data_IF_047562412855
#
_entry.id   IF_047562412855
#
_cell.length_a   1.000
_cell.length_b   1.000
_cell.length_c   1.000
_cell.angle_alpha   90.00
_cell.angle_beta   90.00
_cell.angle_gamma   90.00
#
_symmetry.space_group_name_H-M   'P 1'
#
loop_
_entity.id
_entity.type
_entity.pdbx_description
1 polymer ?
#
# COMPACT_ATOMS: atom_id res chain seq x y z
N UNK A 1 12.86 32.44 -37.97
CA UNK A 1 12.66 31.06 -36.92
C UNK A 1 12.20 31.87 -35.39
N UNK A 2 10.85 31.69 -34.98
CA UNK A 2 10.15 32.39 -33.62
C UNK A 2 10.77 30.82 -33.04
N UNK A 3 11.88 31.53 -31.93
CA UNK A 3 12.21 30.33 -30.98
C UNK A 3 10.97 29.91 -29.88
N UNK A 4 10.88 28.75 -29.76
CA UNK A 4 9.43 27.96 -28.82
C UNK A 4 9.78 28.82 -27.45
N UNK A 5 8.91 28.91 -26.45
CA UNK A 5 9.04 29.00 -25.49
C UNK A 5 9.72 27.81 -24.36
N UNK A 6 10.83 28.03 -23.49
CA UNK A 6 11.10 26.65 -22.60
C UNK A 6 10.33 27.06 -21.37
N UNK A 7 10.19 26.13 -20.50
CA UNK A 7 9.08 25.94 -19.34
C UNK A 7 9.97 24.92 -18.84
N UNK A 8 10.34 25.54 -17.30
CA UNK A 8 11.06 24.80 -16.42
C UNK A 8 9.59 24.47 -15.25
N UNK A 9 9.20 22.85 -14.86
CA UNK A 9 8.49 22.45 -14.15
C UNK A 9 8.69 22.30 -13.07
N UNK A 10 8.62 22.48 -11.58
CA UNK A 10 9.03 21.53 -10.39
C UNK A 10 7.46 20.55 -10.25
N UNK A 11 7.85 19.03 -9.62
CA UNK A 11 6.93 18.44 -9.10
C UNK A 11 6.96 18.34 -7.83
N UNK A 12 5.78 18.71 -7.28
CA UNK A 12 5.53 18.18 -5.16
C UNK A 12 6.15 16.96 -5.16
N UNK A 13 5.54 16.49 -3.63
CA UNK A 13 5.70 15.67 -3.41
C UNK A 13 4.62 14.21 -3.46
N UNK A 14 4.58 13.12 -4.39
CA UNK A 14 3.67 12.30 -4.80
C UNK A 14 2.55 12.43 -3.72
N UNK A 15 1.49 12.27 -3.70
CA UNK A 15 0.39 12.17 -3.10
C UNK A 15 0.07 10.83 -2.20
N UNK A 16 1.07 9.44 -2.59
CA UNK A 16 0.59 7.79 -2.73
C UNK A 16 2.14 7.66 -2.96
N UNK A 17 2.22 6.45 -1.67
CA UNK A 17 3.41 5.69 -1.82
C UNK A 17 2.80 4.03 -2.13
N UNK A 18 3.72 3.88 -2.75
CA UNK A 18 3.04 2.06 -2.99
C UNK A 18 4.36 1.13 -2.50
N UNK A 19 4.07 -0.13 -2.12
CA UNK A 19 4.99 -1.18 -1.12
C UNK A 19 4.23 -2.39 -1.90
N UNK A 20 5.24 -3.12 -2.78
CA UNK A 20 4.62 -4.44 -2.65
C UNK A 20 5.27 -5.28 -1.82
N UNK A 21 4.03 -6.33 -1.50
CA UNK A 21 4.42 -7.00 -0.47
C UNK A 21 4.09 -8.93 -0.80
N UNK A 22 4.74 -9.74 0.16
CA UNK A 22 4.31 -10.78 0.17
C UNK A 22 4.32 -11.29 1.48
N UNK A 23 2.66 -11.97 1.65
CA UNK A 23 2.15 -13.05 2.92
C UNK A 23 2.80 -14.52 2.80
N UNK A 24 3.83 -14.42 3.66
CA UNK A 24 4.66 -15.87 3.65
C UNK A 24 3.63 -16.60 5.29
N UNK A 25 3.37 -17.90 5.22
CA UNK A 25 2.72 -18.65 6.09
C UNK A 25 3.67 -19.88 6.06
N UNK A 26 4.25 -20.70 7.22
CA UNK A 26 5.08 -21.90 7.38
C UNK A 26 3.93 -23.17 7.52
N UNK A 27 2.76 -22.41 6.96
CA UNK A 27 1.64 -23.44 6.95
C UNK A 27 1.57 -23.91 5.11
N UNK A 28 1.43 -25.06 5.05
CA UNK A 28 1.31 -25.30 3.75
C UNK A 28 0.36 -24.62 2.82
N UNK A 29 -1.19 -23.86 2.72
CA UNK A 29 -1.93 -23.00 2.43
C UNK A 29 -2.13 -22.26 2.90
N UNK A 30 -1.64 -20.54 2.90
CA UNK A 30 -2.11 -19.14 3.13
C UNK A 30 -3.59 -19.37 2.36
N UNK A 31 -4.21 -19.51 3.28
CA UNK A 31 -6.19 -19.15 2.78
C UNK A 31 -6.50 -17.65 3.47
N UNK A 32 -5.72 -16.96 2.53
CA UNK A 32 -6.09 -14.79 2.75
C UNK A 32 -6.76 -14.64 1.97
N UNK A 33 -8.08 -14.25 1.79
CA UNK A 33 -8.30 -13.30 0.67
C UNK A 33 -8.21 -11.83 1.28
N UNK A 34 -8.53 -10.94 0.15
CA UNK A 34 -8.25 -9.58 0.24
C UNK A 34 -9.06 -9.13 1.70
N UNK A 35 -9.98 -9.25 1.95
CA UNK A 35 -10.81 -8.42 3.61
C UNK A 35 -9.93 -8.78 4.55
N UNK A 36 -9.67 -10.48 4.66
CA UNK A 36 -8.57 -10.81 5.60
C UNK A 36 -7.63 -10.49 5.50
N UNK A 37 -6.92 -10.10 4.62
CA UNK A 37 -5.66 -9.56 4.63
C UNK A 37 -5.45 -7.92 4.88
N UNK A 38 -6.47 -7.38 4.51
CA UNK A 38 -7.11 -5.92 4.98
C UNK A 38 -7.24 -5.81 6.38
N UNK A 39 -7.72 -6.84 7.26
CA UNK A 39 -8.00 -6.71 8.38
C UNK A 39 -6.62 -7.23 9.34
N UNK A 40 -6.10 -7.84 8.68
CA UNK A 40 -4.38 -8.58 9.27
C UNK A 40 -3.43 -7.31 9.42
N UNK A 41 -3.50 -6.32 8.54
CA UNK A 41 -2.37 -5.07 7.93
C UNK A 41 -3.32 -3.87 9.15
N UNK A 42 -4.95 -3.84 9.33
CA UNK A 42 -5.40 -2.75 10.32
C UNK A 42 -5.14 -3.27 11.79
N UNK A 43 -5.21 -4.59 11.80
CA UNK A 43 -5.06 -4.93 13.25
C UNK A 43 -3.91 -5.01 13.83
N UNK A 44 -2.38 -5.20 12.99
CA UNK A 44 -1.23 -5.11 13.14
C UNK A 44 -0.47 -3.27 13.43
N UNK A 45 -1.41 -2.62 12.75
CA UNK A 45 -1.27 -0.67 12.91
C UNK A 45 -2.01 -0.72 14.18
N UNK A 46 -2.99 -1.30 14.17
CA UNK A 46 -3.11 -0.73 15.59
C UNK A 46 -2.80 -1.68 16.79
N UNK A 47 -2.01 -2.83 17.10
CA UNK A 47 -1.24 -3.47 17.43
C UNK A 47 -0.07 -2.40 18.04
N UNK A 48 0.69 -2.28 17.00
CA UNK A 48 1.99 -1.46 16.91
C UNK A 48 1.43 -0.05 17.43
N UNK A 49 0.82 1.03 16.88
CA UNK A 49 0.47 2.25 17.04
C UNK A 49 -0.45 2.85 17.50
N UNK A 50 -1.74 1.86 18.28
CA UNK A 50 -3.07 2.11 18.85
C UNK A 50 -3.79 2.76 17.55
N UNK A 51 -5.06 3.29 18.13
CA UNK A 51 -6.14 4.08 17.42
C UNK A 51 -5.94 4.89 16.61
N UNK A 52 -4.79 5.68 16.28
CA UNK A 52 -4.31 6.39 15.30
C UNK A 52 -3.11 5.67 14.40
N UNK A 53 -2.42 4.21 14.75
CA UNK A 53 -2.14 3.21 13.54
C UNK A 53 -3.36 2.51 12.81
N UNK A 54 -4.83 2.25 13.29
CA UNK A 54 -5.85 1.94 13.22
C UNK A 54 -6.76 2.63 11.73
N UNK A 55 -6.30 4.07 12.11
CA UNK A 55 -7.17 4.96 11.27
C UNK A 55 -6.20 5.45 10.00
N UNK A 56 -4.94 4.36 9.75
CA UNK A 56 -4.24 4.67 8.75
C UNK A 56 -5.12 4.41 7.51
N UNK A 57 -5.06 5.18 6.53
CA UNK A 57 -5.67 4.51 4.89
C UNK A 57 -4.67 4.12 4.28
N UNK A 58 -5.04 2.40 4.26
CA UNK A 58 -4.52 1.61 3.76
C UNK A 58 -5.39 0.92 3.16
N UNK A 59 -4.89 0.90 1.25
CA UNK A 59 -5.69 -0.08 0.33
C UNK A 59 -4.96 -0.97 0.07
N UNK A 60 -5.43 -2.00 -0.16
CA UNK A 60 -4.93 -3.29 -0.74
C UNK A 60 -5.20 -3.27 -2.22
N UNK A 61 -4.31 -3.17 -3.18
CA UNK A 61 -4.25 -3.22 -4.75
C UNK A 61 -3.36 -4.86 -5.35
N UNK A 62 -4.40 -5.24 -5.88
CA UNK A 62 -3.65 -6.56 -6.56
C UNK A 62 -3.43 -7.81 -5.97
N UNK A 63 -4.56 -7.74 -4.93
CA UNK A 63 -4.35 -8.93 -4.38
C UNK A 63 -4.14 -10.73 -4.97
N UNK A 64 -3.40 -11.34 -4.79
CA UNK A 64 -3.18 -12.43 -5.21
C UNK A 64 -3.17 -14.02 -3.89
N UNK A 65 -4.41 -14.32 -4.22
CA UNK A 65 -4.37 -15.06 -2.78
C UNK A 65 -3.79 -16.42 -2.84
N UNK A 66 -3.44 -16.90 -4.01
CA UNK A 66 -2.92 -17.93 -4.39
C UNK A 66 -1.42 -17.77 -4.44
N UNK A 67 -0.39 -16.30 -4.29
CA UNK A 67 0.74 -16.44 -4.16
C UNK A 67 0.99 -15.26 -3.04
N UNK A 68 -0.06 -14.95 -2.54
CA UNK A 68 0.18 -14.22 -1.36
C UNK A 68 0.82 -12.83 -1.58
N UNK A 69 1.18 -12.43 -2.77
CA UNK A 69 1.49 -10.97 -2.99
C UNK A 69 0.09 -9.62 -3.45
N UNK A 70 0.71 -8.70 -3.21
CA UNK A 70 -0.13 -7.54 -3.52
C UNK A 70 0.47 -5.81 -2.93
N UNK A 71 -0.38 -5.17 -3.45
CA UNK A 71 0.36 -3.69 -3.09
C UNK A 71 -0.75 -3.20 -2.03
N UNK A 72 0.28 -2.71 -1.22
CA UNK A 72 -0.04 -1.79 -0.13
C UNK A 72 0.08 -0.04 -0.94
N UNK A 73 -0.88 0.73 -0.60
CA UNK A 73 -1.10 1.79 -0.75
C UNK A 73 -1.25 2.72 -0.28
N UNK A 74 -1.05 4.05 0.38
CA UNK A 74 -0.60 5.00 1.56
C UNK A 74 -0.70 6.29 1.31
N UNK A 75 -1.28 7.31 1.77
CA UNK A 75 -0.70 8.43 0.85
C UNK A 75 0.42 9.26 2.04
N UNK A 76 0.71 10.44 1.30
CA UNK A 76 1.42 11.22 2.02
C UNK A 76 1.29 11.80 2.77
N UNK A 77 1.95 11.67 4.27
CA UNK A 77 1.78 12.52 5.27
C UNK A 77 2.56 13.71 6.02
#
# INVERSE_FOLDING_TARGET
MTDAPLFRITLGSPEWHYMGVRVQSPESRLHLNELDFKHLVTHALSDLHGEFGAAVPVDILQWNPMTGCGILRVPEW
#
